data_IF_814026932350
#
_entry.id   IF_814026932350
#
_cell.length_a   1.000
_cell.length_b   1.000
_cell.length_c   1.000
_cell.angle_alpha   90.00
_cell.angle_beta   90.00
_cell.angle_gamma   90.00
#
_symmetry.space_group_name_H-M   'P 1'
#
loop_
_entity.id
_entity.type
_entity.pdbx_description
1 polymer ?
#
# COMPACT_ATOMS: atom_id res chain seq x y z
N UNK A 1 -30.23 28.77 -7.21
CA UNK A 1 -29.72 27.51 -7.21
C UNK A 1 -29.64 26.60 -6.29
N UNK A 2 -30.14 25.48 -6.05
CA UNK A 2 -29.91 24.60 -5.03
C UNK A 2 -28.88 22.96 -5.53
N UNK A 3 -27.79 22.66 -4.84
CA UNK A 3 -27.01 21.85 -5.11
C UNK A 3 -28.10 20.72 -5.18
N UNK A 4 -28.05 19.78 -6.47
CA UNK A 4 -28.58 18.59 -6.72
C UNK A 4 -28.25 17.74 -5.78
N UNK A 5 -29.11 17.06 -4.73
CA UNK A 5 -29.82 16.04 -4.02
C UNK A 5 -28.49 15.10 -4.54
N UNK A 6 -27.64 14.64 -3.25
CA UNK A 6 -26.50 13.66 -3.41
C UNK A 6 -26.84 12.65 -3.22
N UNK A 7 -27.49 11.88 -4.41
CA UNK A 7 -27.99 10.54 -4.69
C UNK A 7 -26.63 9.67 -5.16
N UNK A 8 -25.68 10.03 -5.32
CA UNK A 8 -24.58 9.43 -5.66
C UNK A 8 -23.84 9.18 -3.99
N UNK A 9 -24.03 7.65 -4.33
CA UNK A 9 -23.28 6.51 -2.97
C UNK A 9 -21.61 7.20 -2.67
N UNK A 10 -21.38 7.20 -1.64
CA UNK A 10 -20.00 7.24 -1.47
C UNK A 10 -18.66 6.45 -2.12
N UNK A 11 -17.65 6.76 -2.90
CA UNK A 11 -16.69 5.70 -3.46
C UNK A 11 -16.53 4.59 -2.21
N UNK A 12 -16.50 5.06 -1.11
CA UNK A 12 -15.48 4.16 0.28
C UNK A 12 -17.15 3.36 0.73
N UNK A 13 -18.36 3.30 -0.15
CA UNK A 13 -19.42 2.71 0.85
C UNK A 13 -19.43 0.91 0.55
N UNK A 14 -19.42 0.44 1.93
CA UNK A 14 -19.38 -0.90 1.64
C UNK A 14 -20.52 -1.56 3.17
N UNK A 15 -20.78 -3.00 2.95
CA UNK A 15 -21.02 -3.34 4.43
C UNK A 15 -20.75 -3.06 5.52
N UNK A 16 -19.43 -2.81 5.58
CA UNK A 16 -18.92 -2.60 6.90
C UNK A 16 -19.58 -1.01 7.09
N UNK A 17 -19.33 0.06 6.22
CA UNK A 17 -19.55 1.01 6.55
C UNK A 17 -21.01 1.99 5.19
N UNK A 18 -22.11 1.26 5.82
CA UNK A 18 -22.68 1.30 4.84
C UNK A 18 -23.73 2.69 5.45
N UNK A 19 -23.89 3.26 6.18
CA UNK A 19 -24.37 4.56 6.69
C UNK A 19 -23.05 5.68 6.59
N UNK A 20 -23.48 7.20 6.42
CA UNK A 20 -22.30 8.27 6.67
C UNK A 20 -21.70 8.27 7.75
N UNK A 21 -22.48 7.90 9.01
CA UNK A 21 -21.84 7.76 10.25
C UNK A 21 -20.30 7.34 10.28
N UNK A 22 -20.63 5.75 9.94
CA UNK A 22 -20.14 4.94 9.95
C UNK A 22 -18.88 5.17 9.03
N UNK A 23 -19.07 5.53 8.25
CA UNK A 23 -18.50 5.79 6.94
C UNK A 23 -17.28 7.21 7.75
N UNK A 24 -18.01 7.57 8.16
CA UNK A 24 -17.31 9.03 8.86
C UNK A 24 -16.18 8.73 10.18
N UNK A 25 -16.45 7.75 10.82
CA UNK A 25 -15.85 7.53 11.72
C UNK A 25 -14.99 6.47 11.32
N UNK A 26 -14.60 5.40 10.35
CA UNK A 26 -13.66 4.82 9.59
C UNK A 26 -12.95 5.91 9.43
N UNK A 27 -13.12 7.12 8.82
CA UNK A 27 -12.18 7.94 7.56
C UNK A 27 -11.45 8.35 9.10
N UNK A 28 -12.52 9.21 10.13
CA UNK A 28 -11.37 9.48 11.15
C UNK A 28 -10.39 9.03 12.08
N UNK A 29 -11.04 7.41 12.31
CA UNK A 29 -10.32 6.69 13.55
C UNK A 29 -9.77 5.59 12.68
N UNK A 30 -9.91 5.03 11.49
CA UNK A 30 -9.28 4.15 11.12
C UNK A 30 -8.32 4.66 9.93
N UNK A 31 -9.06 5.12 8.49
CA UNK A 31 -7.70 5.49 7.51
C UNK A 31 -7.23 6.73 7.64
N UNK A 32 -7.37 7.97 8.19
CA UNK A 32 -6.72 9.16 7.87
C UNK A 32 -5.40 8.68 9.28
N UNK A 33 -5.61 8.01 10.53
CA UNK A 33 -4.39 7.35 11.40
C UNK A 33 -3.38 6.81 10.44
N UNK A 34 -4.12 6.01 9.69
CA UNK A 34 -3.04 4.95 9.46
C UNK A 34 -2.21 5.40 8.24
N UNK A 35 -2.83 6.00 6.88
CA UNK A 35 -2.35 7.02 5.82
C UNK A 35 -1.48 8.00 6.59
N UNK A 36 -1.36 8.68 7.60
CA UNK A 36 -0.47 9.32 7.91
C UNK A 36 0.69 8.73 8.43
N UNK A 37 1.14 7.53 8.74
CA UNK A 37 1.89 6.66 8.55
C UNK A 37 3.14 6.47 7.14
N UNK A 38 2.49 6.91 6.04
CA UNK A 38 2.79 7.04 4.67
C UNK A 38 3.32 8.69 4.71
N UNK A 39 4.63 7.88 3.59
CA UNK A 39 4.90 10.02 3.31
C UNK A 39 3.77 10.40 2.83
N UNK A 40 3.62 11.81 2.68
CA UNK A 40 2.99 12.52 1.96
C UNK A 40 2.09 12.27 0.44
N UNK A 41 3.36 11.94 -0.64
CA UNK A 41 2.87 11.43 -2.03
C UNK A 41 2.45 9.82 -2.16
N UNK A 42 2.98 9.08 -1.17
CA UNK A 42 2.32 7.41 -1.15
C UNK A 42 1.35 7.54 -0.50
N UNK A 43 0.71 8.50 0.66
CA UNK A 43 -0.66 8.49 1.27
C UNK A 43 -1.80 9.47 0.29
N UNK A 44 -0.99 10.13 -0.71
CA UNK A 44 -2.33 10.89 -1.85
C UNK A 44 -2.38 9.92 -2.79
N UNK A 45 -1.69 8.94 -3.06
CA UNK A 45 -2.24 7.51 -4.44
C UNK A 45 -3.15 6.94 -3.34
N UNK A 46 -2.78 6.64 -2.56
CA UNK A 46 -3.60 5.51 -1.90
C UNK A 46 -4.80 5.90 -1.66
N UNK A 47 -5.24 7.57 -0.91
CA UNK A 47 -6.22 8.15 -0.79
C UNK A 47 -6.79 8.41 -2.13
N UNK A 48 -6.21 8.80 -3.50
CA UNK A 48 -7.18 9.00 -4.49
C UNK A 48 -7.58 7.68 -5.00
N UNK A 49 -7.14 6.54 -4.64
CA UNK A 49 -7.43 4.96 -5.22
C UNK A 49 -8.59 5.06 -4.36
N UNK A 50 -9.37 4.98 -3.21
CA UNK A 50 -10.33 4.75 -2.21
C UNK A 50 -11.16 5.75 -2.84
N UNK A 51 -11.10 6.99 -2.90
CA UNK A 51 -11.67 8.05 -3.71
C UNK A 51 -12.15 7.51 -5.10
N UNK A 52 -11.77 6.71 -5.85
CA UNK A 52 -11.99 6.66 -7.42
C UNK A 52 -11.15 7.51 -8.18
N UNK A 53 -10.49 8.24 -7.56
CA UNK A 53 -9.69 9.33 -8.36
C UNK A 53 -8.64 9.13 -9.34
N UNK A 54 -8.40 7.93 -9.56
CA UNK A 54 -6.89 7.60 -10.22
C UNK A 54 -7.33 7.49 -11.73
N UNK A 55 -6.63 8.14 -12.74
CA UNK A 55 -7.22 8.53 -14.09
C UNK A 55 -6.98 7.09 -14.56
N UNK A 56 -6.89 5.73 -14.47
CA UNK A 56 -7.02 4.81 -15.19
C UNK A 56 -7.78 4.55 -16.66
N UNK A 57 -7.33 4.02 -17.61
CA UNK A 57 -7.89 4.18 -18.65
C UNK A 57 -9.24 3.83 -18.88
N UNK A 58 -9.89 2.87 -18.05
CA UNK A 58 -11.79 2.64 -18.01
C UNK A 58 -12.45 3.89 -17.93
N UNK A 59 -11.37 4.63 -16.98
CA UNK A 59 -12.35 6.11 -17.24
C UNK A 59 -12.18 6.90 -18.65
N UNK A 60 -12.25 6.38 -19.69
CA UNK A 60 -11.19 6.97 -21.06
C UNK A 60 -12.36 6.37 -21.86
N UNK A 61 -13.48 5.55 -21.60
CA UNK A 61 -14.65 5.08 -22.31
C UNK A 61 -15.26 6.19 -23.53
N UNK A 62 -15.05 6.86 -23.26
CA UNK A 62 -15.73 7.85 -24.32
C UNK A 62 -14.91 8.40 -25.47
N UNK A 63 -14.14 7.68 -25.63
CA UNK A 63 -12.87 8.13 -26.32
C UNK A 63 -12.52 6.98 -27.08
N UNK A 64 -13.58 5.16 -26.55
CA UNK A 64 -13.64 4.11 -27.51
C UNK A 64 -13.85 4.36 -29.25
N UNK A 65 -14.54 5.09 -29.65
CA UNK A 65 -15.12 5.42 -30.75
C UNK A 65 -13.80 5.94 -32.17
N UNK A 66 -13.14 6.76 -31.28
CA UNK A 66 -11.62 6.83 -31.96
C UNK A 66 -10.37 6.40 -32.19
N UNK A 67 -10.52 5.52 -30.65
CA UNK A 67 -9.37 4.29 -30.10
C UNK A 67 -10.01 3.32 -29.91
N UNK A 68 -10.09 2.27 -30.05
CA UNK A 68 -11.22 1.20 -29.69
C UNK A 68 -10.14 0.73 -28.98
N UNK A 69 -9.29 0.91 -28.35
CA UNK A 69 -8.43 -0.16 -27.84
C UNK A 69 -7.97 1.08 -26.12
N UNK A 70 -8.94 2.06 -26.39
CA UNK A 70 -8.40 2.65 -25.34
C UNK A 70 -8.53 2.70 -23.17
N UNK A 71 -9.47 1.94 -23.80
CA UNK A 71 -9.70 1.39 -21.75
C UNK A 71 -8.81 0.14 -21.45
N UNK A 72 -7.83 -0.55 -22.49
CA UNK A 72 -7.31 -1.48 -22.31
C UNK A 72 -5.97 -1.43 -21.36
N UNK A 73 -5.56 -2.31 -20.42
CA UNK A 73 -4.22 -1.97 -19.95
C UNK A 73 -2.86 -1.52 -20.48
N UNK A 74 -2.53 -0.34 -19.76
CA UNK A 74 -1.31 0.40 -20.39
C UNK A 74 0.23 -0.65 -21.01
N UNK A 75 -0.04 -1.55 -19.98
CA UNK A 75 1.13 -2.74 -20.19
C UNK A 75 1.20 -3.54 -21.30
N UNK A 76 2.26 -3.32 -22.36
CA UNK A 76 2.69 -4.47 -23.20
C UNK A 76 1.89 -6.01 -23.30
N UNK A 77 1.06 -6.39 -24.47
CA UNK A 77 0.83 -7.69 -24.25
C UNK A 77 -0.48 -7.84 -22.83
N UNK A 78 -1.45 -6.87 -22.21
CA UNK A 78 -2.47 -6.68 -22.10
C UNK A 78 -3.37 -6.08 -22.26
N UNK A 79 -4.47 -6.69 -22.57
CA UNK A 79 -5.68 -6.16 -23.74
C UNK A 79 -6.84 -6.35 -22.17
N UNK A 80 -6.34 -6.30 -21.28
CA UNK A 80 -7.75 -6.50 -20.18
C UNK A 80 -8.13 -4.95 -19.64
N UNK A 81 -9.18 -4.54 -19.82
CA UNK A 81 -9.92 -3.38 -19.02
C UNK A 81 -9.17 -2.84 -18.00
N UNK A 82 -8.15 -1.86 -17.94
CA UNK A 82 -7.59 -1.18 -16.44
C UNK A 82 -8.32 -0.62 -15.99
N UNK A 83 -9.18 -0.94 -14.87
CA UNK A 83 -9.41 -0.48 -13.57
C UNK A 83 -8.63 -0.37 -12.96
N UNK A 84 -8.55 0.32 -11.50
CA UNK A 84 -7.64 0.39 -10.09
C UNK A 84 -6.88 -0.66 -9.90
N UNK A 85 -8.33 -1.76 -9.68
CA UNK A 85 -7.95 -3.04 -9.04
C UNK A 85 -6.56 -3.38 -10.41
N UNK A 86 -6.90 -3.66 -11.66
CA UNK A 86 -6.07 -4.28 -12.58
C UNK A 86 -4.90 -3.68 -12.14
N UNK A 87 -4.71 -2.01 -12.78
CA UNK A 87 -3.41 -1.66 -12.69
C UNK A 87 -2.52 -1.92 -11.38
N UNK A 88 -3.51 -1.72 -10.75
CA UNK A 88 -2.51 -1.47 -9.11
C UNK A 88 -2.33 -2.61 -8.33
N UNK A 89 -3.16 -4.34 -8.81
CA UNK A 89 -2.97 -5.24 -8.26
C UNK A 89 -3.22 -6.21 -8.99
N UNK A 90 -3.74 -6.55 -10.11
CA UNK A 90 -4.37 -7.86 -11.09
C UNK A 90 -3.22 -7.97 -12.67
N UNK A 91 -2.89 -6.97 -12.97
CA UNK A 91 -2.15 -7.33 -13.81
C UNK A 91 -0.79 -8.36 -13.75
N UNK A 92 -0.42 -8.98 -14.45
CA UNK A 92 0.40 -9.81 -14.51
C UNK A 92 1.67 -8.78 -14.13
N UNK A 93 2.42 -7.93 -15.11
CA UNK A 93 2.99 -7.15 -14.43
C UNK A 93 3.77 -6.50 -13.43
N UNK A 94 2.06 -6.54 -12.49
CA UNK A 94 2.32 -5.68 -10.96
C UNK A 94 2.14 -7.48 -9.92
N UNK A 95 1.15 -7.92 -10.25
CA UNK A 95 1.05 -9.04 -9.49
C UNK A 95 1.85 -9.86 -8.40
N UNK A 96 2.86 -10.10 -9.19
CA UNK A 96 4.44 -11.16 -8.73
C UNK A 96 4.59 -10.42 -7.47
N UNK A 97 4.65 -9.20 -7.08
CA UNK A 97 5.12 -7.75 -6.51
C UNK A 97 4.52 -8.50 -5.16
N UNK A 98 3.25 -8.21 -5.22
CA UNK A 98 2.40 -8.26 -4.17
C UNK A 98 2.22 -9.77 -3.90
N UNK A 99 2.55 -10.94 -5.15
CA UNK A 99 2.65 -12.21 -4.01
C UNK A 99 3.58 -12.39 -3.45
N UNK A 100 4.82 -11.47 -3.70
CA UNK A 100 6.47 -11.73 -2.77
C UNK A 100 5.98 -11.21 -1.52
N UNK A 101 5.44 -9.89 -1.42
CA UNK A 101 5.45 -9.64 -0.33
C UNK A 101 4.10 -10.53 0.43
N UNK A 102 3.22 -10.61 -0.34
CA UNK A 102 2.33 -11.46 1.20
C UNK A 102 2.77 -12.83 1.54
N UNK A 103 3.80 -13.25 0.39
CA UNK A 103 4.18 -14.89 1.35
C UNK A 103 4.75 -14.77 2.61
N UNK A 104 6.02 -13.59 2.78
CA UNK A 104 6.86 -12.97 3.66
C UNK A 104 5.85 -12.81 4.87
N UNK A 105 4.23 -12.12 4.65
CA UNK A 105 3.50 -11.68 5.60
C UNK A 105 2.39 -12.71 6.40
N UNK A 106 2.26 -13.86 5.53
CA UNK A 106 1.30 -14.70 5.95
C UNK A 106 1.26 -15.49 7.21
N UNK A 107 2.71 -14.81 7.77
CA UNK A 107 2.97 -16.12 8.90
C UNK A 107 2.59 -14.93 10.07
N UNK A 108 1.78 -14.23 9.35
CA UNK A 108 1.30 -13.19 10.62
C UNK A 108 -0.73 -13.19 10.57
N UNK A 109 -1.08 -14.01 9.33
CA UNK A 109 -2.59 -14.10 8.51
C UNK A 109 -2.34 -12.75 7.54
N UNK A 110 -1.52 -11.76 7.23
CA UNK A 110 -1.83 -10.29 6.51
C UNK A 110 -1.15 -10.83 5.26
N UNK A 111 -1.90 -10.40 4.16
CA UNK A 111 -1.77 -10.38 2.94
C UNK A 111 -1.86 -9.19 2.19
N UNK A 112 -1.50 -8.84 0.71
CA UNK A 112 -1.31 -7.78 0.65
C UNK A 112 -3.13 -7.63 -0.96
N UNK A 113 -4.43 -8.02 -0.72
CA UNK A 113 -5.01 -8.20 -1.61
C UNK A 113 -6.04 -6.66 -1.84
N UNK A 114 -6.98 -6.96 -3.00
CA UNK A 114 -7.25 -5.49 -3.23
C UNK A 114 -8.28 -5.42 -2.02
N UNK A 115 -8.73 -6.36 -1.91
CA UNK A 115 -10.16 -5.93 -0.67
C UNK A 115 -9.27 -5.47 0.88
N UNK A 116 -8.38 -5.73 1.09
CA UNK A 116 -7.60 -5.48 2.05
C UNK A 116 -6.99 -3.77 1.99
N UNK A 117 -7.16 -3.80 0.48
CA UNK A 117 -6.28 -2.35 0.13
C UNK A 117 -7.10 -1.77 0.04
N UNK A 118 -8.22 -1.58 -0.38
CA UNK A 118 -9.85 -1.02 -0.37
C UNK A 118 -10.16 -0.55 1.12
N UNK A 119 -9.89 -1.57 1.87
CA UNK A 119 -10.96 -1.46 2.73
C UNK A 119 -9.80 -1.91 4.27
N UNK A 120 -9.55 -0.93 5.00
CA UNK A 120 -8.62 -1.22 6.05
C UNK A 120 -9.48 -1.88 7.44
N UNK A 121 -10.42 -1.73 7.11
CA UNK A 121 -11.27 -2.65 8.49
C UNK A 121 -10.84 -4.69 8.17
N UNK A 122 -10.75 -4.80 6.72
CA UNK A 122 -10.83 -5.82 6.80
C UNK A 122 -9.03 -6.46 7.00
N UNK A 123 -8.17 -5.52 7.09
CA UNK A 123 -6.87 -6.10 7.99
C UNK A 123 -6.73 -6.47 9.46
N UNK A 124 -7.02 -7.54 9.34
CA UNK A 124 -6.84 -7.94 10.12
C UNK A 124 -5.87 -9.32 10.82
N UNK A 125 -5.03 -9.83 11.68
CA UNK A 125 -3.79 -10.29 11.80
C UNK A 125 -4.44 -11.90 12.79
N UNK A 126 -3.78 -12.63 12.69
CA UNK A 126 -4.22 -13.82 13.18
C UNK A 126 -3.97 -13.94 14.44
N UNK A 127 -4.77 -14.69 15.51
CA UNK A 127 -5.02 -14.22 16.70
C UNK A 127 -3.76 -14.90 17.62
N UNK A 128 -2.87 -15.39 16.87
CA UNK A 128 -1.73 -15.88 17.66
C UNK A 128 -0.80 -14.49 17.62
N UNK A 129 -0.73 -13.65 17.12
CA UNK A 129 -0.60 -12.37 17.13
C UNK A 129 -0.72 -11.21 17.51
N UNK A 130 -2.41 -11.14 18.16
CA UNK A 130 -2.95 -10.53 18.30
C UNK A 130 -2.21 -9.23 19.65
N UNK A 131 -1.77 -9.61 20.13
CA UNK A 131 -1.08 -8.39 20.97
C UNK A 131 -0.13 -7.92 20.37
N UNK A 132 0.32 -7.65 19.27
CA UNK A 132 1.32 -7.13 18.17
C UNK A 132 0.14 -6.83 16.62
N UNK A 133 -0.88 -6.67 17.14
CA UNK A 133 -1.70 -6.24 15.97
C UNK A 133 -1.91 -4.82 15.87
N UNK A 134 -0.87 -4.02 16.29
CA UNK A 134 -1.17 -2.24 15.90
C UNK A 134 0.42 -2.11 15.10
N UNK A 135 1.15 -2.69 15.81
CA UNK A 135 2.49 -2.80 15.37
C UNK A 135 2.33 -3.52 13.94
N UNK A 136 1.92 -4.42 13.61
CA UNK A 136 1.91 -4.95 12.35
C UNK A 136 0.97 -4.51 11.77
N UNK A 137 -0.18 -3.88 11.90
CA UNK A 137 -0.97 -3.04 11.05
C UNK A 137 -0.31 -1.69 10.45
N UNK A 138 0.32 -1.19 11.45
CA UNK A 138 1.23 -0.01 11.02
C UNK A 138 2.15 -0.03 9.85
N UNK A 139 3.04 -1.43 10.26
CA UNK A 139 4.48 -1.66 9.36
C UNK A 139 3.56 -2.16 8.09
N UNK A 140 2.61 -2.94 8.10
CA UNK A 140 1.91 -3.40 6.75
C UNK A 140 1.37 -2.47 5.69
N UNK A 141 0.87 -1.37 6.63
CA UNK A 141 0.33 -0.06 5.88
C UNK A 141 1.18 0.97 5.63
N UNK A 142 2.33 1.00 5.98
CA UNK A 142 3.63 1.40 5.32
C UNK A 142 3.92 1.34 4.06
N UNK A 143 4.01 -0.04 4.02
CA UNK A 143 4.94 -1.39 2.70
C UNK A 143 3.08 -1.15 1.77
N UNK A 144 2.13 -1.47 2.24
CA UNK A 144 1.37 -0.99 0.72
C UNK A 144 1.22 -0.16 0.29
N UNK A 145 1.52 1.55 1.21
CA UNK A 145 1.64 2.65 0.72
C UNK A 145 2.82 2.86 -0.20
N UNK A 146 3.69 2.65 0.11
CA UNK A 146 5.16 2.31 -0.91
C UNK A 146 4.78 1.36 -2.13
N UNK A 147 3.88 0.34 -2.13
CA UNK A 147 4.14 -0.49 -3.10
C UNK A 147 2.95 0.01 -4.21
N UNK A 148 2.07 0.58 -3.80
CA UNK A 148 0.44 1.18 -4.06
C UNK A 148 1.29 2.43 -5.42
N UNK A 149 2.17 3.44 -4.50
CA UNK A 149 2.34 4.55 -4.94
C UNK A 149 3.57 3.91 -6.00
N UNK A 150 4.46 2.99 -6.06
CA UNK A 150 5.19 2.38 -7.18
C UNK A 150 4.93 1.83 -8.18
N UNK A 151 3.98 0.73 -7.99
CA UNK A 151 3.17 0.41 -8.93
C UNK A 151 2.45 1.82 -10.23
N UNK A 152 1.63 2.99 -9.26
CA UNK A 152 1.13 3.89 -9.85
C UNK A 152 1.95 4.94 -10.45
N UNK A 153 3.65 5.13 -9.84
CA UNK A 153 4.57 5.96 -11.00
C UNK A 153 4.73 4.31 -12.03
N UNK A 154 4.83 3.67 -12.22
CA UNK A 154 5.65 2.70 -13.18
C UNK A 154 4.60 2.88 -14.27
N UNK A 155 3.28 2.73 -13.83
CA UNK A 155 1.69 2.84 -14.88
C UNK A 155 1.77 3.96 -15.38
N UNK A 156 2.17 5.35 -15.02
CA UNK A 156 2.04 6.55 -15.44
C UNK A 156 3.30 6.72 -16.84
N UNK A 157 4.38 6.18 -16.02
CA UNK A 157 5.88 6.23 -16.87
C UNK A 157 5.70 5.74 -18.03
N UNK A 158 4.94 4.38 -18.12
CA UNK A 158 4.68 3.45 -19.12
C UNK A 158 3.30 4.16 -19.87
N UNK A 159 2.65 4.93 -19.35
CA UNK A 159 1.06 5.65 -19.86
C UNK A 159 1.96 6.74 -21.00
N UNK A 160 2.86 7.27 -20.08
CA UNK A 160 2.77 9.56 -20.48
C UNK A 160 4.29 9.26 -21.02
N UNK A 161 5.49 8.36 -20.90
CA UNK A 161 7.02 8.22 -20.64
C UNK A 161 7.46 7.57 -22.20
N UNK A 162 6.76 6.30 -22.05
CA UNK A 162 7.33 5.09 -23.07
C UNK A 162 8.10 4.43 -22.76
N UNK A 163 8.26 4.28 -20.41
CA UNK A 163 8.87 3.18 -20.31
C UNK A 163 8.44 1.76 -20.63
N UNK A 164 9.28 1.21 -20.24
CA UNK A 164 9.14 -0.26 -20.14
C UNK A 164 8.09 -1.16 -18.68
N UNK A 165 7.35 -1.90 -18.49
CA UNK A 165 6.59 -2.19 -17.12
C UNK A 165 7.57 -2.16 -16.33
N UNK A 166 6.95 -2.29 -14.83
CA UNK A 166 7.96 -2.47 -13.98
C UNK A 166 9.39 -3.95 -14.35
N UNK A 167 10.62 -3.73 -13.82
CA UNK A 167 11.39 -4.74 -13.51
C UNK A 167 10.91 -4.97 -12.35
N UNK A 168 10.36 -6.55 -12.03
CA UNK A 168 9.69 -7.24 -10.48
C UNK A 168 10.89 -6.85 -9.62
N UNK A 169 12.07 -7.53 -10.09
CA UNK A 169 13.66 -7.75 -8.89
C UNK A 169 13.68 -5.71 -8.18
N UNK A 170 14.17 -5.27 -9.38
CA UNK A 170 14.56 -4.06 -9.12
C UNK A 170 13.06 -2.89 -8.21
N UNK A 171 11.94 -3.43 -8.67
CA UNK A 171 10.66 -2.80 -7.22
C UNK A 171 10.43 -3.63 -6.19
N UNK A 172 10.80 -5.03 -5.73
CA UNK A 172 10.82 -5.86 -4.34
C UNK A 172 12.42 -4.88 -3.91
N UNK A 173 13.43 -4.36 -4.05
CA UNK A 173 14.32 -4.04 -3.87
C UNK A 173 14.16 -2.85 -3.72
N UNK A 174 13.89 -1.72 -4.29
CA UNK A 174 13.09 -0.25 -3.96
C UNK A 174 11.90 0.07 -3.11
N UNK A 175 11.43 -1.55 -3.04
CA UNK A 175 10.42 -1.16 -1.95
C UNK A 175 10.22 -1.39 -0.76
N UNK A 176 11.50 -2.26 -0.49
CA UNK A 176 11.64 -2.67 1.41
C UNK A 176 12.58 -1.68 1.07
N UNK A 177 13.38 -0.85 0.70
CA UNK A 177 14.50 0.28 0.45
C UNK A 177 13.59 1.25 1.05
N UNK A 178 12.77 1.89 0.36
CA UNK A 178 11.53 2.85 0.91
C UNK A 178 10.30 2.72 2.09
N UNK A 179 10.28 1.29 2.10
CA UNK A 179 9.50 0.98 3.38
C UNK A 179 10.52 1.40 4.85
N UNK A 180 11.60 0.43 4.71
CA UNK A 180 13.06 0.94 5.80
C UNK A 180 13.02 2.23 5.96
N UNK A 181 13.01 3.59 4.99
CA UNK A 181 13.10 4.66 5.44
C UNK A 181 11.60 5.24 6.05
N UNK A 182 10.70 4.81 5.95
CA UNK A 182 9.53 5.26 6.53
C UNK A 182 9.11 4.41 8.43
N UNK A 183 9.49 3.11 8.40
CA UNK A 183 10.09 2.45 9.41
C UNK A 183 11.15 2.96 10.55
N UNK A 184 12.26 3.81 9.94
CA UNK A 184 13.11 4.36 10.47
C UNK A 184 12.43 5.90 10.88
N UNK A 185 11.73 6.12 10.12
CA UNK A 185 10.64 7.72 10.35
C UNK A 185 9.85 6.95 11.93
N UNK A 186 8.69 5.91 12.00
CA UNK A 186 8.08 5.33 13.05
C UNK A 186 8.82 5.79 14.06
N UNK A 187 10.21 4.79 14.06
CA UNK A 187 11.08 4.72 15.26
C UNK A 187 11.67 5.75 15.54
N UNK A 188 11.27 6.66 15.44
CA UNK A 188 12.21 8.22 15.74
C UNK A 188 10.99 8.93 16.24
N UNK A 189 9.50 8.88 16.29
CA UNK A 189 8.40 9.37 16.56
C UNK A 189 8.81 9.29 18.00
N UNK A 190 8.83 10.19 18.78
CA UNK A 190 8.32 10.37 20.15
C UNK A 190 7.09 9.67 20.97
N UNK A 191 5.87 9.40 20.02
CA UNK A 191 4.67 9.13 20.38
C UNK A 191 4.71 7.83 20.34
N UNK A 192 5.99 6.85 19.57
CA UNK A 192 6.05 5.29 20.02
C UNK A 192 6.65 5.30 21.08
N UNK A 193 5.66 4.27 22.38
CA UNK A 193 6.71 3.71 23.19
C UNK A 193 7.97 2.64 23.03
N UNK A 194 8.13 2.11 24.12
CA UNK A 194 9.43 0.74 24.19
C UNK A 194 8.47 -0.38 23.68
N UNK A 195 7.64 -0.56 24.27
CA UNK A 195 6.25 -1.66 23.65
C UNK A 195 6.40 -2.00 22.54
N UNK A 196 5.91 -0.84 21.65
CA UNK A 196 5.33 -0.63 20.63
C UNK A 196 6.71 -0.93 19.98
N UNK A 197 7.94 -0.47 20.17
CA UNK A 197 9.33 -0.42 19.32
C UNK A 197 9.91 -1.80 19.91
N UNK A 198 9.62 -2.65 21.09
CA UNK A 198 10.20 -4.19 21.04
C UNK A 198 9.26 -5.07 19.76
N UNK A 199 7.87 -4.96 19.81
CA UNK A 199 6.98 -5.28 18.66
C UNK A 199 7.17 -5.22 17.23
N UNK A 200 7.47 -4.15 16.58
CA UNK A 200 7.82 -3.58 15.87
C UNK A 200 9.75 -4.10 15.17
N UNK A 201 10.68 -4.48 16.52
CA UNK A 201 11.64 -4.52 16.00
C UNK A 201 11.66 -6.77 16.03
N UNK A 202 10.12 -6.94 16.52
CA UNK A 202 10.05 -8.51 16.72
C UNK A 202 9.74 -9.02 15.53
N UNK A 203 8.52 -8.35 14.94
CA UNK A 203 8.27 -8.33 13.44
C UNK A 203 9.39 -8.11 12.36
N UNK A 204 9.86 -7.00 12.34
CA UNK A 204 10.85 -6.85 11.25
C UNK A 204 12.02 -8.11 11.29
N UNK A 205 12.63 -8.63 12.59
CA UNK A 205 13.81 -9.89 12.87
C UNK A 205 12.86 -11.33 11.85
N UNK A 206 11.47 -11.47 12.32
CA UNK A 206 10.82 -12.56 12.10
C UNK A 206 10.32 -12.42 10.41
N UNK A 207 10.16 -11.21 9.84
CA UNK A 207 10.44 -10.79 7.93
C UNK A 207 11.67 -10.80 7.92
N UNK A 208 12.51 -10.51 8.18
CA UNK A 208 13.76 -10.44 7.75
C UNK A 208 14.53 -12.13 7.98
N UNK A 209 13.77 -12.68 8.46
CA UNK A 209 14.04 -14.36 8.69
C UNK A 209 13.63 -15.21 7.14
N UNK A 210 12.25 -14.19 6.82
CA UNK A 210 11.72 -15.07 5.49
C UNK A 210 12.64 -15.55 3.84
N UNK A 211 12.17 -15.93 3.80
CA UNK A 211 13.38 -16.72 2.40
C UNK A 211 13.52 -15.24 1.73
N UNK A 212 12.59 -14.52 1.04
CA UNK A 212 12.00 -13.80 0.32
C UNK A 212 12.80 -12.26 0.76
N UNK A 213 12.68 -12.02 2.09
CA UNK A 213 13.27 -11.20 2.53
C UNK A 213 14.81 -11.07 2.90
N UNK A 214 15.05 -11.94 3.45
CA UNK A 214 16.19 -12.47 4.15
C UNK A 214 17.72 -11.81 3.50
N UNK A 215 17.55 -11.91 1.94
CA UNK A 215 18.31 -11.46 1.24
C UNK A 215 18.70 -9.75 1.45
N UNK A 216 18.07 -9.01 1.59
CA UNK A 216 17.97 -7.82 2.05
C UNK A 216 18.33 -7.77 3.30
N UNK A 217 17.92 -7.66 4.23
CA UNK A 217 18.97 -8.06 5.88
C UNK A 217 20.03 -7.94 5.80
N UNK A 218 20.58 -9.22 4.86
CA UNK A 218 22.20 -9.52 4.87
C UNK A 218 22.78 -8.36 3.94
N UNK A 219 22.22 -7.86 3.06
CA UNK A 219 22.74 -6.53 2.51
C UNK A 219 22.94 -5.30 2.82
N UNK A 220 21.32 -5.04 3.25
CA UNK A 220 21.48 -3.90 4.21
C UNK A 220 21.17 -4.06 5.79
N UNK A 221 22.05 -4.41 6.98
CA UNK A 221 22.11 -4.75 8.15
C UNK A 221 21.11 -3.81 8.69
N UNK A 222 21.02 -2.84 8.31
CA UNK A 222 21.12 -1.05 9.47
C UNK A 222 19.83 -0.44 8.48
N UNK A 223 19.29 -0.87 8.05
CA UNK A 223 17.52 -0.70 7.18
C UNK A 223 16.60 -0.69 7.94
N UNK A 224 16.82 -1.37 8.65
CA UNK A 224 15.67 -1.27 10.09
C UNK A 224 15.78 -0.56 11.20
N UNK A 225 17.21 -0.64 11.56
CA UNK A 225 17.16 0.75 12.70
C UNK A 225 17.45 2.19 12.81
N UNK A 226 17.12 2.69 13.38
CA UNK A 226 17.06 4.23 13.85
C UNK A 226 19.17 4.68 13.85
N UNK A 227 19.65 5.50 12.94
CA UNK A 227 20.42 5.92 13.37
C UNK A 227 21.16 5.79 14.73
N UNK A 228 22.28 5.86 14.97
CA UNK A 228 23.33 5.54 16.10
C UNK A 228 23.52 6.95 16.57
N UNK A 229 23.02 7.66 16.33
CA UNK A 229 23.03 9.15 16.80
C UNK A 229 21.87 9.66 17.67
N UNK A 230 20.88 8.78 18.02
CA UNK A 230 20.06 8.90 18.86
C UNK A 230 20.03 7.79 20.45
N UNK A 231 21.74 7.86 20.56
CA UNK A 231 21.55 7.35 22.06
C UNK A 231 22.30 8.53 22.76
N UNK A 232 21.92 8.74 23.75
CA UNK A 232 22.53 9.88 24.25
C UNK A 232 23.92 9.41 25.05
N UNK A 233 24.76 10.20 25.35
CA UNK A 233 26.31 9.73 25.62
C UNK A 233 25.76 9.38 26.98
N UNK A 234 26.50 8.15 27.36
CA UNK A 234 27.09 7.68 28.86
C UNK A 234 26.79 8.32 29.75
#
# INVERSE_FOLDING_TARGET
FHAPPFNKQHPMHCEHHDTPSKLKLYIRGTLRPLLNLATPIQADVWWRMLYRMLPVNYTLFFLQSQQPHIMECVYPGCSAVETMRHALVECACVCSVWTWHSASWRQFGLEFSWSKLSDLDQVAVHPRWQHMEEPLRKLWVMLAAVVLHTMWTHRNKTRFEDKPPPFVPAVRHSSLVSWSASVRRLLRDPSVDDTDRLHIATALSLLGQHTHYSWFWAQNPWAFSPPSWASPPP
#
